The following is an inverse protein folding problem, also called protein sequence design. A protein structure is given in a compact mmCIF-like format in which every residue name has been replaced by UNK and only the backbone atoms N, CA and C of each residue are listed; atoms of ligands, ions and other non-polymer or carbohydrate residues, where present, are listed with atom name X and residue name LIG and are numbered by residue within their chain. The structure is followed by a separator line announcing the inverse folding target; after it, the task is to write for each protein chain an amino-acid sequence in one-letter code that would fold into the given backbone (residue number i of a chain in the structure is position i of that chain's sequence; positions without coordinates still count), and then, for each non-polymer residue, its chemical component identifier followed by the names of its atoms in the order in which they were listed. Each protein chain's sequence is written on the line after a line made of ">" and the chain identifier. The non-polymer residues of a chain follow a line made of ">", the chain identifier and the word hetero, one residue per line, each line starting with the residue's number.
data_IF_200448801244
#
_entry.id   IF_200448801244
#
_cell.length_a   1.000
_cell.length_b   1.000
_cell.length_c   1.000
_cell.angle_alpha   90.00
_cell.angle_beta   90.00
_cell.angle_gamma   90.00
#
_symmetry.space_group_name_H-M   'P 1'
#
loop_
_entity.id
_entity.type
_entity.pdbx_description
1 polymer ?
#
# COMPACT_ATOMS: atom_id res chain seq x y z
N UNK A 1 -21.69 -0.61 22.51
CA UNK A 1 -20.65 -0.42 21.83
C UNK A 1 -20.20 -0.65 20.97
N UNK A 2 -20.64 -0.48 20.95
CA UNK A 2 -19.68 -1.00 19.70
C UNK A 2 -18.62 -0.99 19.87
N UNK A 3 -18.27 -1.46 19.21
CA UNK A 3 -16.50 -1.55 18.73
C UNK A 3 -16.25 0.13 18.28
N UNK A 4 -15.24 0.11 18.61
CA UNK A 4 -14.76 1.27 18.50
C UNK A 4 -13.55 0.94 17.25
N UNK A 5 -13.52 0.21 16.74
CA UNK A 5 -12.43 -0.09 15.67
C UNK A 5 -12.87 -0.01 14.44
N UNK A 6 -11.72 1.09 13.92
CA UNK A 6 -12.01 1.61 12.34
C UNK A 6 -11.53 0.19 11.57
N UNK A 7 -12.78 0.63 10.89
CA UNK A 7 -12.22 -0.67 9.49
C UNK A 7 -11.11 -0.90 8.65
N UNK A 8 -10.94 -1.86 8.65
CA UNK A 8 -9.33 -2.32 7.43
C UNK A 8 -9.30 -1.26 6.39
N UNK A 9 -10.67 -0.98 5.58
CA UNK A 9 -9.98 0.12 5.06
C UNK A 9 -9.64 1.77 5.18
N UNK A 10 -9.84 2.08 6.25
CA UNK A 10 -10.11 2.84 7.00
C UNK A 10 -8.65 3.02 7.06
N UNK A 11 -8.07 2.03 8.03
CA UNK A 11 -6.79 2.31 8.44
C UNK A 11 -6.07 1.58 7.33
N UNK A 12 -6.26 0.97 6.32
CA UNK A 12 -5.40 1.03 5.44
C UNK A 12 -4.97 2.15 4.51
N UNK A 13 -6.36 2.97 4.37
CA UNK A 13 -5.58 4.14 3.45
C UNK A 13 -4.84 5.16 4.59
N UNK A 14 -5.24 5.42 5.99
CA UNK A 14 -4.16 5.82 6.66
C UNK A 14 -2.88 5.60 6.46
N UNK A 15 -2.86 3.85 6.57
CA UNK A 15 -1.27 3.79 6.23
C UNK A 15 -0.58 4.29 4.93
N UNK A 16 -1.59 3.67 3.73
CA UNK A 16 -1.02 4.53 2.41
C UNK A 16 -0.65 5.52 2.50
N UNK A 17 -1.60 6.73 2.96
CA UNK A 17 -1.37 8.08 2.74
C UNK A 17 -0.42 8.83 4.33
N UNK A 18 0.29 7.68 4.82
CA UNK A 18 1.49 8.23 5.44
C UNK A 18 2.29 8.27 4.60
N UNK A 19 2.69 7.57 3.33
CA UNK A 19 3.80 7.22 2.43
C UNK A 19 4.88 6.55 2.95
N UNK A 20 4.58 5.96 4.33
CA UNK A 20 5.38 5.01 5.10
C UNK A 20 5.21 3.49 4.75
N UNK A 21 6.68 2.91 3.69
CA UNK A 21 6.72 1.44 3.76
C UNK A 21 6.39 0.30 4.54
N UNK A 22 7.10 0.80 5.39
CA UNK A 22 6.95 0.64 6.91
C UNK A 22 6.21 0.18 7.77
N UNK A 23 5.27 1.09 7.99
CA UNK A 23 3.89 1.08 8.36
C UNK A 23 3.16 0.07 6.95
N UNK A 24 3.15 -0.10 5.89
CA UNK A 24 2.55 -0.65 4.90
C UNK A 24 2.73 -2.33 5.52
N UNK A 25 4.25 -2.51 5.53
CA UNK A 25 4.51 -4.10 5.62
C UNK A 25 4.19 -4.61 7.38
N UNK A 26 3.97 -3.75 7.67
CA UNK A 26 3.34 -3.75 9.76
C UNK A 26 1.74 -4.02 9.55
N UNK A 27 1.29 -3.83 8.26
CA UNK A 27 0.01 -3.87 8.42
C UNK A 27 -0.41 -4.95 7.90
N UNK A 28 0.13 -5.05 6.93
CA UNK A 28 0.41 -6.49 6.25
C UNK A 28 0.51 -8.02 6.69
N UNK A 29 1.43 -7.73 7.54
CA UNK A 29 1.65 -9.04 8.70
C UNK A 29 1.04 -8.83 9.62
N UNK A 30 0.52 -7.76 10.17
CA UNK A 30 -0.53 -7.85 10.96
C UNK A 30 -1.77 -8.70 10.48
N UNK A 31 -2.05 -8.57 9.57
CA UNK A 31 -3.33 -8.82 8.86
C UNK A 31 -3.16 -10.23 8.33
N UNK A 32 -2.10 -10.74 7.83
CA UNK A 32 -1.85 -12.12 7.62
C UNK A 32 -2.60 -12.03 5.86
N UNK A 33 -1.91 -11.24 5.21
CA UNK A 33 -2.65 -10.97 3.79
C UNK A 33 -1.71 -11.50 2.75
N UNK A 34 -0.55 -11.56 2.97
CA UNK A 34 0.39 -12.10 2.09
C UNK A 34 1.44 -13.59 2.49
N UNK A 35 1.77 -14.32 1.77
CA UNK A 35 3.12 -15.21 1.78
C UNK A 35 4.14 -14.66 2.75
N UNK A 36 4.05 -15.95 3.73
CA UNK A 36 5.64 -15.21 4.39
C UNK A 36 6.57 -14.87 4.18
N UNK A 37 7.20 -15.19 3.09
CA UNK A 37 8.35 -14.91 2.68
C UNK A 37 8.01 -13.74 1.87
N UNK A 38 7.16 -12.83 1.65
CA UNK A 38 7.37 -11.58 0.62
C UNK A 38 7.52 -10.83 2.04
N UNK A 39 7.11 -11.26 3.15
CA UNK A 39 7.80 -10.32 4.50
C UNK A 39 9.54 -10.29 4.38
N UNK A 40 10.09 -10.74 3.73
CA UNK A 40 11.79 -11.02 3.94
C UNK A 40 12.07 -9.84 2.42
N UNK A 41 11.15 -9.24 1.49
CA UNK A 41 11.35 -8.74 0.64
C UNK A 41 11.45 -7.04 1.16
N UNK A 42 12.74 -6.38 0.39
CA UNK A 42 13.40 -5.34 1.04
C UNK A 42 12.28 -4.12 0.60
N UNK A 43 12.79 -2.89 0.98
CA UNK A 43 12.08 -1.63 0.86
C UNK A 43 11.66 -1.18 -0.07
N UNK A 44 12.25 -1.35 -1.48
CA UNK A 44 12.22 -1.53 -2.87
C UNK A 44 10.64 -1.95 -2.99
N UNK A 45 10.65 -3.17 -2.82
CA UNK A 45 9.14 -4.00 -3.15
C UNK A 45 8.20 -3.56 -2.12
N UNK A 46 8.15 -2.78 -0.51
CA UNK A 46 7.22 -2.33 -0.45
C UNK A 46 6.77 -1.00 -0.74
N UNK A 47 7.54 -0.09 -1.48
CA UNK A 47 7.44 1.13 -1.65
C UNK A 47 6.56 1.09 -2.98
N UNK A 48 7.26 -0.06 -3.98
CA UNK A 48 6.33 -0.43 -4.93
C UNK A 48 4.82 -0.45 -5.04
N UNK A 49 4.69 -1.38 -3.94
CA UNK A 49 3.38 -2.22 -3.62
C UNK A 49 2.64 -0.80 -2.86
N UNK A 50 3.26 -0.02 -1.86
CA UNK A 50 2.72 1.41 -1.55
C UNK A 50 1.77 2.08 -2.66
N UNK A 51 2.73 2.49 -3.70
CA UNK A 51 2.10 3.05 -4.63
C UNK A 51 1.06 2.28 -5.45
N UNK A 52 1.91 1.23 -5.91
CA UNK A 52 0.06 0.45 -6.96
C UNK A 52 -1.10 0.58 -5.57
N UNK A 53 -0.86 0.09 -4.68
CA UNK A 53 -2.23 0.30 -3.77
C UNK A 53 -3.19 1.53 -3.65
N UNK A 54 -2.07 2.65 -3.58
CA UNK A 54 -2.50 3.61 -3.82
C UNK A 54 -3.13 4.33 -5.12
N UNK A 55 -2.70 4.00 -6.13
CA UNK A 55 -3.32 3.82 -7.08
C UNK A 55 -4.60 3.59 -7.35
N UNK A 56 -4.60 2.74 -6.66
CA UNK A 56 -5.73 1.84 -6.60
C UNK A 56 -7.61 1.92 -6.01
N UNK A 57 -6.86 2.87 -5.28
CA UNK A 57 -8.11 3.00 -4.20
C UNK A 57 -8.87 4.65 -4.53
N UNK A 58 -10.26 4.46 -4.50
CA UNK A 58 -10.94 5.25 -4.79
C UNK A 58 -10.65 7.03 -3.68
N UNK A 59 -10.54 6.63 -2.56
CA UNK A 59 -10.45 7.70 -1.38
C UNK A 59 -9.18 7.63 -1.62
N UNK A 60 -8.07 7.96 -2.12
CA UNK A 60 -6.73 8.16 -2.30
C UNK A 60 -6.55 8.92 -3.46
N UNK A 61 -7.57 9.54 -4.30
CA UNK A 61 -7.90 10.47 -5.58
C UNK A 61 -6.76 11.62 -5.67
N UNK A 62 -6.37 11.84 -4.19
CA UNK A 62 -5.22 13.16 -4.48
C UNK A 62 -3.89 12.65 -4.58
N UNK A 63 -3.69 11.47 -4.16
CA UNK A 63 -2.23 10.58 -4.19
C UNK A 63 -2.19 9.88 -5.56
N UNK A 64 -2.91 9.72 -6.13
CA UNK A 64 -2.55 9.18 -7.63
C UNK A 64 -1.58 9.70 -8.40
N UNK A 65 -1.50 10.59 -8.80
CA UNK A 65 -0.66 11.37 -9.53
C UNK A 65 0.66 11.13 -9.04
N UNK A 66 1.10 11.37 -7.56
CA UNK A 66 2.37 11.29 -6.95
C UNK A 66 3.03 9.66 -7.13
N UNK A 67 1.67 8.47 -6.79
CA UNK A 67 2.41 7.67 -6.88
C UNK A 67 2.67 7.01 -8.50
N UNK A 68 1.65 7.04 -9.14
CA UNK A 68 1.87 6.84 -10.45
C UNK A 68 2.83 7.63 -11.02
N UNK A 69 3.62 8.91 -11.08
CA UNK A 69 4.77 9.35 -11.28
C UNK A 69 6.05 8.47 -10.60
N UNK A 70 5.71 8.02 -9.17
CA UNK A 70 6.71 7.38 -9.24
C UNK A 70 6.83 6.18 -9.42
N UNK A 71 5.58 5.37 -9.76
CA UNK A 71 5.65 3.97 -10.31
C UNK A 71 6.71 4.21 -11.77
N UNK A 72 6.54 5.21 -12.53
CA UNK A 72 7.15 5.49 -13.74
C UNK A 72 7.85 5.41 -14.15
N UNK A 73 8.45 6.39 -13.18
CA UNK A 73 9.97 6.71 -13.32
C UNK A 73 10.57 5.31 -12.87
N UNK A 74 10.23 4.63 -12.04
CA UNK A 74 10.94 3.27 -11.47
C UNK A 74 10.56 2.13 -12.46
N UNK A 75 10.30 2.47 -13.60
CA UNK A 75 9.47 1.31 -14.74
C UNK A 75 8.31 0.01 -14.16
N UNK A 76 7.61 0.71 -13.58
CA UNK A 76 6.49 -0.39 -13.07
C UNK A 76 5.14 0.39 -13.68
N UNK A 77 3.93 -0.18 -13.99
CA UNK A 77 2.31 0.51 -14.08
C UNK A 77 1.50 0.33 -12.77
N UNK A 78 0.62 1.19 -12.82
CA UNK A 78 -0.28 1.14 -11.26
C UNK A 78 -0.97 0.16 -11.20
N UNK A 79 -1.08 -0.76 -12.35
CA UNK A 79 -2.12 -2.06 -12.07
C UNK A 79 -1.29 -2.89 -10.87
N UNK A 80 -2.20 -3.07 -10.10
CA UNK A 80 -1.94 -4.48 -9.19
C UNK A 80 -1.56 -5.68 -9.62
N UNK A 81 -2.42 -6.32 -10.70
CA UNK A 81 -1.97 -7.52 -11.95
C UNK A 81 -0.48 -7.47 -12.06
N UNK A 82 0.19 -6.22 -12.68
CA UNK A 82 1.06 -5.82 -13.17
C UNK A 82 2.49 -5.85 -12.97
N UNK A 83 3.12 -7.04 -12.49
CA UNK A 83 4.61 -7.46 -12.13
C UNK A 83 5.08 -7.88 -12.73
#
# INVERSE_FOLDING_TARGET
>A
MNSEKPSYDVVLSGVLASRDWAALRAFSHEHNEIPGDVYAMGEHFWEVLLHKLTCNRLDLLGLHEESRAWLREHGYTSDLGGY
#
